data_IF_661292436526
#
_entry.id   IF_661292436526
#
_cell.length_a   1.000
_cell.length_b   1.000
_cell.length_c   1.000
_cell.angle_alpha   90.00
_cell.angle_beta   90.00
_cell.angle_gamma   90.00
#
_symmetry.space_group_name_H-M   'P 1'
#
loop_
_entity.id
_entity.type
_entity.pdbx_description
1 polymer ?
#
# COMPACT_ATOMS: atom_id res chain seq x y z
N UNK A 1 8.37 -14.62 16.64
CA UNK A 1 7.01 -13.75 16.28
C UNK A 1 7.84 -12.57 16.00
N UNK A 2 6.91 -12.23 14.52
CA UNK A 2 7.57 -11.53 13.15
C UNK A 2 6.54 -10.52 13.24
N UNK A 3 6.82 -9.22 13.93
CA UNK A 3 6.07 -8.39 14.12
C UNK A 3 5.96 -7.39 12.84
N UNK A 4 4.92 -7.61 12.30
CA UNK A 4 4.74 -6.69 11.34
C UNK A 4 5.52 -5.28 10.09
N UNK A 5 6.91 -5.54 10.11
CA UNK A 5 7.86 -4.92 9.19
C UNK A 5 7.74 -4.90 7.63
N UNK A 6 7.17 -5.99 7.29
CA UNK A 6 7.48 -6.38 5.77
C UNK A 6 5.59 -5.63 5.40
N UNK A 7 4.52 -5.63 6.31
CA UNK A 7 3.47 -5.19 5.37
C UNK A 7 3.23 -3.34 5.53
N UNK A 8 4.46 -2.89 6.25
CA UNK A 8 3.61 -1.32 6.50
C UNK A 8 3.66 -0.31 5.29
N UNK A 9 4.10 -1.46 4.05
CA UNK A 9 4.25 -0.71 2.72
C UNK A 9 2.79 -1.48 1.96
N UNK A 10 2.57 -2.17 2.78
CA UNK A 10 1.47 -2.91 2.49
C UNK A 10 -0.30 -1.85 2.87
N UNK A 11 0.06 -1.61 4.04
CA UNK A 11 -1.10 -0.38 4.41
C UNK A 11 -0.61 0.65 3.53
N UNK A 12 0.60 1.29 3.06
CA UNK A 12 0.16 2.25 2.73
C UNK A 12 -0.28 2.08 1.03
N UNK A 13 0.05 1.48 0.31
CA UNK A 13 -0.64 1.27 -0.52
C UNK A 13 -2.09 0.27 -0.70
N UNK A 14 -2.68 0.30 0.52
CA UNK A 14 -4.12 -0.38 0.37
C UNK A 14 -5.15 0.80 0.70
N UNK A 15 -4.31 1.72 1.26
CA UNK A 15 -4.82 3.02 1.86
C UNK A 15 -4.63 4.03 0.76
N UNK A 16 -3.94 4.11 -0.56
CA UNK A 16 -3.63 5.20 -1.34
C UNK A 16 -2.53 5.70 -1.44
N UNK A 17 -1.92 6.23 -0.18
CA UNK A 17 -1.15 7.29 0.70
C UNK A 17 0.08 7.27 1.07
N UNK A 18 0.52 8.00 1.05
CA UNK A 18 2.24 7.98 1.80
C UNK A 18 1.78 7.92 3.66
N UNK A 19 1.63 7.09 4.08
CA UNK A 19 1.71 7.22 5.43
C UNK A 19 3.10 7.41 6.44
N UNK A 20 4.55 7.18 6.07
CA UNK A 20 5.49 7.61 6.29
C UNK A 20 6.26 6.11 7.12
N UNK A 21 5.54 5.33 7.58
CA UNK A 21 5.79 4.00 8.82
C UNK A 21 7.06 3.33 8.03
N UNK A 22 7.55 3.93 7.05
CA UNK A 22 9.35 3.64 6.86
C UNK A 22 10.64 4.06 7.48
N UNK A 23 9.72 5.36 7.66
CA UNK A 23 10.91 6.59 8.07
C UNK A 23 11.58 7.12 6.59
N UNK A 24 13.01 7.02 6.36
CA UNK A 24 14.08 7.34 5.75
C UNK A 24 13.79 7.01 3.99
N UNK A 25 12.73 5.55 3.78
CA UNK A 25 12.82 4.84 2.78
C UNK A 25 11.92 5.67 2.31
N UNK A 26 10.73 6.04 3.08
CA UNK A 26 9.49 6.48 2.10
C UNK A 26 9.49 7.79 1.35
N UNK A 27 10.94 8.31 1.81
CA UNK A 27 11.53 9.44 1.11
C UNK A 27 11.93 9.16 -0.30
N UNK A 28 12.57 8.41 -0.40
CA UNK A 28 13.39 7.74 -1.91
C UNK A 28 12.41 7.20 -2.63
N UNK A 29 13.26 6.98 -3.78
CA UNK A 29 12.51 6.32 -4.78
C UNK A 29 11.92 4.58 -4.81
N UNK A 30 12.76 3.97 -3.76
CA UNK A 30 12.34 2.86 -3.14
C UNK A 30 11.25 2.46 -2.66
N UNK A 31 10.53 3.36 -2.59
CA UNK A 31 9.08 3.55 -1.37
C UNK A 31 8.01 3.07 -2.24
N UNK A 32 7.38 1.84 -1.62
CA UNK A 32 6.61 1.03 -2.60
C UNK A 32 5.08 1.75 -3.24
N UNK A 33 4.57 2.80 -2.31
CA UNK A 33 3.50 3.55 -2.74
C UNK A 33 3.90 4.67 -4.70
N UNK A 34 5.32 5.40 -4.46
CA UNK A 34 5.84 5.72 -5.67
C UNK A 34 5.74 5.08 -6.98
N UNK A 35 6.36 3.71 -6.11
CA UNK A 35 6.64 2.43 -7.42
C UNK A 35 5.24 2.06 -8.13
N UNK A 36 4.41 1.53 -6.62
CA UNK A 36 3.22 0.66 -7.10
C UNK A 36 1.75 1.74 -6.69
N UNK A 37 1.14 2.59 -7.24
CA UNK A 37 0.35 3.20 -6.19
C UNK A 37 -1.10 2.25 -6.61
N UNK A 38 -1.62 1.16 -6.19
CA UNK A 38 -2.83 0.50 -6.27
C UNK A 38 -2.39 -1.26 -5.35
N UNK A 39 -3.63 -1.08 -4.77
CA UNK A 39 -3.63 -2.26 -3.50
C UNK A 39 -2.92 -3.47 -3.93
N UNK A 40 -2.42 -4.11 -2.78
CA UNK A 40 -1.60 -5.31 -3.09
C UNK A 40 -2.33 -6.75 -3.43
N UNK A 41 -1.94 -7.63 -3.68
CA UNK A 41 -2.46 -9.04 -4.14
C UNK A 41 -2.67 -8.78 -5.90
N UNK A 42 -3.41 -10.27 -6.06
CA UNK A 42 -3.45 -10.54 -7.72
C UNK A 42 -5.08 -9.33 -7.93
N UNK A 43 -5.54 -8.89 -7.68
CA UNK A 43 -6.77 -8.06 -7.98
C UNK A 43 -6.33 -6.75 -8.06
N UNK A 44 -4.87 -6.15 -7.09
CA UNK A 44 -4.92 -4.94 -6.71
C UNK A 44 -4.76 -4.21 -7.85
N UNK A 45 -4.68 -4.29 -9.39
CA UNK A 45 -4.35 -3.27 -10.40
C UNK A 45 -5.94 -3.40 -11.17
N UNK A 46 -6.72 -4.22 -10.50
CA UNK A 46 -8.29 -4.07 -11.40
C UNK A 46 -8.72 -3.28 -11.00
N UNK A 47 -9.55 -2.39 -11.67
CA UNK A 47 -10.50 -1.28 -11.68
C UNK A 47 -11.60 -1.37 -10.90
N UNK A 48 -11.38 -0.69 -9.48
CA UNK A 48 -12.03 -0.82 -7.96
C UNK A 48 -13.45 -0.55 -8.60
N UNK A 49 -14.14 -1.81 -8.65
CA UNK A 49 -15.83 -1.51 -8.76
C UNK A 49 -16.18 -0.81 -7.26
N UNK A 50 -17.39 0.33 -7.41
CA UNK A 50 -17.96 1.09 -6.38
C UNK A 50 -18.28 0.51 -5.10
N UNK A 51 -18.72 -0.63 -5.42
CA UNK A 51 -19.46 -1.26 -4.70
C UNK A 51 -18.40 -2.27 -3.65
N UNK A 52 -17.25 -2.53 -4.35
CA UNK A 52 -16.14 -2.70 -3.31
C UNK A 52 -15.06 -1.99 -2.68
N UNK A 53 -15.68 -0.79 -3.01
CA UNK A 53 -14.63 0.50 -2.29
C UNK A 53 -15.32 1.01 -0.82
N UNK A 54 -17.32 0.57 -0.34
CA UNK A 54 -17.65 0.77 0.53
C UNK A 54 -17.77 -0.33 1.54
N UNK A 55 -17.15 -1.36 0.92
CA UNK A 55 -17.60 -2.75 2.00
C UNK A 55 -16.25 -2.80 2.63
N UNK A 56 -15.24 -1.82 2.66
CA UNK A 56 -14.31 -2.43 3.42
C UNK A 56 -14.21 -1.36 4.58
#
# INVERSE_FOLDING_TARGET
MARYKDEQCRICRREGQKLFLKGSRCYTDKCSISRRNYAPGQNGQKRKNYLSMVLN
#
